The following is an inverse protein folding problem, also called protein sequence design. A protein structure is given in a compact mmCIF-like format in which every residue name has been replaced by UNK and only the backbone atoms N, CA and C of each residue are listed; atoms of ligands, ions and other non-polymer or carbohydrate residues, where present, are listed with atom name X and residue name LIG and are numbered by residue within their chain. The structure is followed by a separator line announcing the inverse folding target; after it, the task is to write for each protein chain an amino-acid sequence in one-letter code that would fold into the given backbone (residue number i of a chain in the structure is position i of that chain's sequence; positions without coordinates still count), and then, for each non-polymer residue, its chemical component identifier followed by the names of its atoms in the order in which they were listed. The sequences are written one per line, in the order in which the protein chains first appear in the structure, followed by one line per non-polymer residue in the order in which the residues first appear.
data_IF_193681576552
#
_entry.id   IF_193681576552
#
_cell.length_a   1.000
_cell.length_b   1.000
_cell.length_c   1.000
_cell.angle_alpha   90.00
_cell.angle_beta   90.00
_cell.angle_gamma   90.00
#
_symmetry.space_group_name_H-M   'P 1'
#
loop_
_entity.id
_entity.type
_entity.pdbx_description
1 polymer ?
#
# COMPACT_ATOMS: atom_id res chain seq x y z
N UNK A 1 3.21 21.69 -64.46
CA UNK A 1 4.07 22.51 -64.67
C UNK A 1 4.94 22.57 -63.42
N UNK A 2 6.14 21.44 -62.53
CA UNK A 2 5.92 20.88 -61.39
C UNK A 2 7.67 20.96 -60.83
N UNK A 3 8.10 21.50 -59.71
CA UNK A 3 9.23 21.41 -59.16
C UNK A 3 9.15 21.57 -57.89
N UNK A 4 9.24 20.18 -57.18
CA UNK A 4 10.55 19.46 -56.81
C UNK A 4 11.36 20.35 -55.56
N UNK A 5 11.51 19.61 -54.66
CA UNK A 5 11.48 19.81 -53.41
C UNK A 5 13.09 19.30 -52.83
N UNK A 6 14.05 19.21 -53.69
CA UNK A 6 15.36 19.08 -53.17
C UNK A 6 16.62 20.66 -54.31
N UNK A 7 16.62 21.00 -53.27
CA UNK A 7 17.86 21.71 -53.09
C UNK A 7 17.85 23.20 -51.76
N UNK A 8 18.29 22.60 -50.41
CA UNK A 8 19.32 24.01 -49.97
C UNK A 8 19.94 23.07 -48.92
N UNK A 9 20.97 22.60 -49.18
CA UNK A 9 22.45 22.22 -48.08
C UNK A 9 23.33 23.20 -48.03
N UNK A 10 23.48 22.82 -46.85
CA UNK A 10 24.96 23.25 -46.06
C UNK A 10 25.26 24.80 -45.39
N UNK A 11 25.95 24.12 -44.28
CA UNK A 11 26.70 23.11 -43.63
C UNK A 11 27.30 23.97 -42.27
N UNK A 12 28.10 23.18 -41.61
CA UNK A 12 29.02 23.16 -40.10
C UNK A 12 28.40 23.91 -38.38
N UNK A 13 29.05 23.19 -38.02
CA UNK A 13 30.02 21.99 -37.66
C UNK A 13 29.86 22.00 -35.77
N UNK A 14 30.12 20.65 -35.59
CA UNK A 14 31.30 20.13 -34.14
C UNK A 14 30.39 20.88 -32.19
N UNK A 15 29.84 19.63 -32.12
CA UNK A 15 29.57 19.23 -30.58
C UNK A 15 29.28 18.08 -30.33
N UNK A 16 30.82 17.32 -30.35
CA UNK A 16 30.74 15.77 -29.71
C UNK A 16 30.19 15.96 -28.05
N UNK A 17 29.31 15.29 -27.20
CA UNK A 17 28.83 14.71 -26.28
C UNK A 17 27.81 13.85 -25.88
N UNK A 18 28.96 12.89 -25.88
CA UNK A 18 28.36 11.46 -25.52
C UNK A 18 27.96 11.06 -24.09
N UNK A 19 26.53 11.13 -23.65
CA UNK A 19 25.87 10.64 -22.88
C UNK A 19 24.74 9.61 -23.21
N UNK A 20 25.05 8.23 -22.77
CA UNK A 20 23.68 7.20 -23.11
C UNK A 20 23.24 7.62 -21.33
N UNK A 21 21.91 7.39 -21.24
CA UNK A 21 21.12 6.53 -20.00
C UNK A 21 19.81 6.41 -20.21
N UNK A 22 19.67 4.92 -20.33
CA UNK A 22 18.62 4.07 -20.32
C UNK A 22 17.43 4.03 -18.76
N UNK A 23 16.67 4.80 -18.83
CA UNK A 23 15.70 4.92 -17.74
C UNK A 23 14.94 3.70 -17.55
N UNK A 24 15.66 2.65 -17.81
CA UNK A 24 14.51 1.10 -17.05
C UNK A 24 15.56 0.77 -15.60
N UNK A 25 14.57 0.81 -14.75
CA UNK A 25 14.94 0.44 -13.43
C UNK A 25 14.59 1.67 -11.92
N UNK A 26 14.54 2.97 -12.21
CA UNK A 26 14.59 4.17 -11.33
C UNK A 26 13.39 4.61 -10.51
N UNK A 27 12.14 3.85 -10.95
CA UNK A 27 10.83 3.85 -10.56
C UNK A 27 10.44 3.16 -9.57
N UNK A 28 11.07 2.28 -8.86
CA UNK A 28 11.28 1.82 -7.31
C UNK A 28 11.50 2.50 -6.37
N UNK A 29 11.49 3.63 -6.48
CA UNK A 29 12.03 4.97 -5.54
C UNK A 29 11.62 4.28 -4.25
N UNK A 30 12.33 3.67 -3.36
CA UNK A 30 12.81 3.45 -2.36
C UNK A 30 12.07 4.59 -1.20
N UNK A 31 10.74 3.86 -0.51
CA UNK A 31 10.46 5.15 0.32
C UNK A 31 10.74 5.12 1.62
N UNK A 32 11.14 6.06 2.68
CA UNK A 32 11.50 5.85 3.71
C UNK A 32 10.15 5.31 4.61
N UNK A 33 10.92 4.37 5.58
CA UNK A 33 9.08 3.63 6.55
C UNK A 33 8.67 4.76 6.66
N UNK A 34 7.34 4.86 6.92
CA UNK A 34 6.97 5.62 7.26
C UNK A 34 6.39 5.96 8.99
N UNK A 35 6.66 6.58 9.16
CA UNK A 35 6.66 6.79 10.77
C UNK A 35 5.40 6.39 11.31
N UNK A 36 5.36 5.64 12.48
CA UNK A 36 4.27 4.48 12.77
C UNK A 36 2.76 5.94 13.60
N UNK A 37 1.74 5.90 13.71
CA UNK A 37 0.77 6.66 14.22
C UNK A 37 1.19 6.55 15.79
N UNK A 38 1.11 7.35 16.40
CA UNK A 38 1.38 7.32 18.05
C UNK A 38 0.67 6.12 18.92
N UNK A 39 0.80 5.96 19.87
CA UNK A 39 0.24 4.82 20.53
C UNK A 39 -1.47 5.80 21.50
N UNK A 40 -1.83 5.20 21.15
CA UNK A 40 -3.25 5.46 21.99
C UNK A 40 -3.48 4.45 22.90
N UNK A 41 -2.45 3.76 23.40
CA UNK A 41 -2.93 2.71 24.36
C UNK A 41 -3.78 1.54 24.60
N UNK A 42 -4.62 2.12 23.18
CA UNK A 42 -6.24 0.69 23.11
C UNK A 42 -5.80 -0.37 23.20
N UNK A 43 -4.96 -0.70 22.27
CA UNK A 43 -3.85 -2.14 22.60
C UNK A 43 -2.96 -2.19 23.11
N UNK A 44 -2.80 -2.41 24.22
CA UNK A 44 -1.34 -2.53 25.12
C UNK A 44 -1.48 -4.69 24.61
N UNK A 45 0.04 -4.63 24.31
CA UNK A 45 0.90 -5.65 23.71
C UNK A 45 0.76 -5.89 22.08
N UNK A 46 -0.31 -5.02 21.60
CA UNK A 46 -0.01 -5.54 20.00
C UNK A 46 1.29 -4.88 19.56
N UNK A 47 2.25 -5.07 18.64
CA UNK A 47 2.84 -4.20 17.71
C UNK A 47 1.93 -3.26 16.64
N UNK A 48 2.32 -2.23 16.35
CA UNK A 48 2.05 -1.77 15.45
C UNK A 48 2.49 -1.68 13.81
N UNK A 49 2.66 -2.04 12.65
CA UNK A 49 2.81 -1.83 11.48
C UNK A 49 2.26 -1.76 9.91
N UNK A 50 3.06 -1.03 9.41
CA UNK A 50 3.22 -0.79 8.07
C UNK A 50 3.36 -1.53 6.90
N UNK A 51 2.15 -2.12 6.55
CA UNK A 51 2.43 -2.82 5.07
C UNK A 51 2.07 -2.22 3.55
N UNK A 52 3.14 -2.41 2.76
CA UNK A 52 2.84 -1.77 1.70
C UNK A 52 1.96 -2.46 0.64
N UNK A 53 0.73 -2.66 0.11
CA UNK A 53 0.11 -3.48 -0.91
C UNK A 53 -0.54 -2.70 -2.57
N UNK A 54 -0.44 -3.41 -3.29
CA UNK A 54 -1.05 -2.35 -4.43
C UNK A 54 -1.83 -1.06 -3.86
N UNK A 55 -0.94 -0.07 -4.53
CA UNK A 55 -1.30 0.93 -4.35
C UNK A 55 -1.98 1.91 -2.94
N UNK A 56 -1.63 0.80 -2.17
CA UNK A 56 -2.26 1.58 -0.73
C UNK A 56 -1.25 1.25 0.52
N UNK A 57 -0.80 1.55 1.56
CA UNK A 57 -0.23 1.75 2.86
C UNK A 57 -0.75 1.27 3.82
N UNK A 58 -1.21 0.36 4.24
CA UNK A 58 -2.30 -0.44 4.85
C UNK A 58 -1.69 -0.01 6.71
N UNK A 59 -2.25 0.70 7.67
CA UNK A 59 -1.86 0.52 8.70
C UNK A 59 -2.47 -0.50 9.62
N UNK A 60 -1.78 -1.60 10.49
CA UNK A 60 -2.16 -2.52 11.27
C UNK A 60 -1.68 -2.48 12.54
N UNK A 61 -2.26 -3.39 13.45
CA UNK A 61 -2.11 -3.34 14.80
C UNK A 61 -1.87 -5.26 14.98
N UNK A 62 -1.01 -6.01 15.53
CA UNK A 62 -1.28 -7.23 15.56
C UNK A 62 -0.41 -7.77 16.85
N UNK A 63 -1.52 -8.91 17.38
CA UNK A 63 -0.15 -9.34 18.57
C UNK A 63 -1.40 -10.44 19.44
N UNK A 64 -1.12 -11.40 20.31
CA UNK A 64 -1.32 -12.89 20.89
C UNK A 64 -0.66 -13.60 20.25
N UNK A 65 -1.37 -14.78 20.33
CA UNK A 65 -0.58 -16.56 19.79
C UNK A 65 -1.74 -17.37 19.54
N UNK A 66 -1.33 -18.20 18.29
CA UNK A 66 -2.25 -19.18 17.92
C UNK A 66 -2.13 -19.08 16.38
N UNK A 67 -3.30 -19.25 15.91
CA UNK A 67 -4.00 -19.16 14.60
C UNK A 67 -4.08 -17.59 13.73
N UNK A 68 -3.99 -17.51 12.59
CA UNK A 68 -4.19 -16.01 12.41
C UNK A 68 -5.36 -15.80 12.75
N UNK A 69 -6.03 -14.55 13.00
CA UNK A 69 -7.64 -13.97 12.57
C UNK A 69 -6.96 -12.68 12.54
N UNK A 70 -7.79 -12.46 11.25
CA UNK A 70 -7.93 -10.60 10.47
C UNK A 70 -9.40 -10.30 11.19
N UNK A 71 -9.02 -9.01 11.70
CA UNK A 71 -10.81 -8.25 12.25
C UNK A 71 -10.43 -6.85 11.01
N UNK A 72 -11.93 -7.08 10.24
CA UNK A 72 -11.92 -5.42 9.37
C UNK A 72 -12.96 -4.75 10.24
N UNK A 73 -12.66 -3.60 10.29
CA UNK A 73 -13.85 -2.35 10.31
C UNK A 73 -14.78 -2.15 9.13
N UNK A 74 -15.80 -1.37 10.06
CA UNK A 74 -16.73 -1.05 8.99
C UNK A 74 -16.36 0.74 8.59
N UNK A 75 -17.40 1.51 7.76
CA UNK A 75 -18.03 3.18 7.94
C UNK A 75 -18.23 3.52 9.08
N UNK A 76 -18.35 4.48 9.71
CA UNK A 76 -17.11 4.96 9.66
C UNK A 76 -16.00 5.22 10.35
N UNK A 77 -16.18 3.81 10.63
CA UNK A 77 -14.59 3.42 11.99
C UNK A 77 -13.41 2.89 11.47
N UNK A 78 -12.74 3.06 12.46
CA UNK A 78 -11.44 2.44 11.99
C UNK A 78 -11.28 1.17 12.82
N UNK A 79 -9.87 0.79 12.44
CA UNK A 79 -9.48 -0.26 13.81
C UNK A 79 -9.84 -0.21 14.77
N UNK A 80 -9.34 1.28 15.86
CA UNK A 80 -9.89 1.16 16.82
C UNK A 80 -11.02 0.46 17.28
N UNK A 81 -12.08 0.23 16.59
CA UNK A 81 -13.46 -0.35 17.17
C UNK A 81 -13.16 -1.52 17.95
N UNK A 82 -12.21 -2.28 17.37
CA UNK A 82 -12.11 -4.31 18.10
C UNK A 82 -11.08 -3.79 19.43
N UNK A 83 -11.05 -2.49 19.89
CA UNK A 83 -10.13 -2.51 21.24
C UNK A 83 -10.48 -2.85 22.50
N UNK A 84 -12.00 -3.22 22.42
CA UNK A 84 -12.60 -3.90 23.34
C UNK A 84 -12.46 -5.74 23.60
N UNK A 85 -12.05 -6.18 22.82
CA UNK A 85 -12.25 -7.53 22.10
C UNK A 85 -10.70 -8.31 21.28
N UNK A 86 -10.20 -7.31 20.92
CA UNK A 86 -8.86 -7.91 20.46
C UNK A 86 -7.79 -8.53 21.05
N UNK A 87 -8.10 -7.94 22.82
CA UNK A 87 -7.03 -8.64 23.68
C UNK A 87 -7.48 -9.70 24.38
N UNK A 88 -8.64 -9.89 24.28
CA UNK A 88 -9.24 -11.28 25.05
C UNK A 88 -9.30 -12.41 23.53
N UNK A 89 -9.58 -12.13 22.49
CA UNK A 89 -9.02 -12.81 21.02
C UNK A 89 -7.76 -13.05 21.32
N UNK A 90 -6.47 -12.27 21.42
CA UNK A 90 -5.65 -12.81 21.53
C UNK A 90 -4.78 -13.65 22.29
N UNK A 91 -6.00 -14.24 23.43
CA UNK A 91 -5.81 -15.09 23.95
C UNK A 91 -5.57 -16.90 23.61
N UNK A 92 -6.28 -16.31 22.66
CA UNK A 92 -6.35 -17.67 21.68
C UNK A 92 -5.85 -17.50 20.45
N UNK A 93 -5.92 -16.64 19.61
CA UNK A 93 -5.19 -16.47 17.96
C UNK A 93 -4.17 -15.03 18.03
N UNK A 94 -3.41 -14.94 16.76
CA UNK A 94 -2.94 -14.24 16.35
C UNK A 94 -3.70 -13.17 16.01
N UNK A 95 -4.02 -12.59 16.25
CA UNK A 95 -5.53 -11.39 15.82
C UNK A 95 -4.17 -9.91 15.45
N UNK A 96 -5.03 -9.71 13.91
CA UNK A 96 -4.31 -8.60 13.27
C UNK A 96 -5.68 -7.70 13.06
N UNK A 97 -5.77 -6.61 13.31
CA UNK A 97 -6.31 -5.17 13.23
C UNK A 97 -5.70 -4.49 12.15
N UNK A 98 -6.82 -4.98 11.31
CA UNK A 98 -6.13 -3.77 9.51
C UNK A 98 -6.92 -2.67 9.78
N UNK A 99 -6.57 -1.85 9.15
CA UNK A 99 -7.42 -0.20 8.54
C UNK A 99 -7.59 -0.43 7.30
N UNK A 100 -8.85 -0.36 6.63
CA UNK A 100 -9.15 -0.49 4.99
C UNK A 100 -8.38 0.67 4.31
N UNK A 101 -8.37 0.36 3.05
CA UNK A 101 -7.34 1.56 2.35
C UNK A 101 -8.24 2.81 2.23
N UNK A 102 -7.67 4.18 2.73
CA UNK A 102 -8.12 5.37 2.96
C UNK A 102 -8.99 5.48 4.22
N UNK A 103 -9.18 4.41 5.06
CA UNK A 103 -9.77 4.55 6.53
C UNK A 103 -8.91 4.80 7.72
N UNK A 104 -9.01 5.44 8.52
CA UNK A 104 -7.72 5.49 9.64
C UNK A 104 -6.83 6.00 9.23
N UNK A 105 -5.84 5.14 9.60
CA UNK A 105 -4.44 5.68 9.67
C UNK A 105 -3.98 5.27 8.35
N UNK A 106 -4.83 3.73 7.28
CA UNK A 106 -4.54 3.41 6.21
C UNK A 106 -4.27 4.73 5.32
N UNK A 107 -3.31 4.63 3.87
CA UNK A 107 -3.81 5.37 2.88
C UNK A 107 -3.44 4.63 1.65
N UNK A 108 -4.62 5.17 0.95
CA UNK A 108 -5.19 4.66 -0.08
C UNK A 108 -4.87 5.60 -1.42
N UNK A 109 -5.56 5.46 -2.48
CA UNK A 109 -5.15 6.13 -3.53
C UNK A 109 -5.81 7.79 -3.76
N UNK A 110 -5.38 8.82 -4.08
CA UNK A 110 -6.16 10.22 -3.75
C UNK A 110 -8.03 10.17 -4.67
N UNK A 111 -8.25 9.21 -5.85
CA UNK A 111 -9.10 9.27 -6.28
C UNK A 111 -9.76 8.16 -6.16
N UNK A 112 -11.00 7.49 -6.92
CA UNK A 112 -11.80 6.19 -7.01
C UNK A 112 -10.95 5.08 -8.37
N UNK A 113 -10.46 6.27 -8.92
CA UNK A 113 -10.19 5.31 -10.02
C UNK A 113 -11.17 4.94 -10.94
N UNK A 114 -11.31 4.70 -12.47
CA UNK A 114 -12.40 4.69 -13.04
C UNK A 114 -13.66 3.45 -12.57
N UNK A 115 -14.34 3.84 -12.68
CA UNK A 115 -15.93 2.83 -12.22
C UNK A 115 -15.43 2.89 -10.33
N UNK A 116 -14.84 3.51 -9.66
CA UNK A 116 -14.34 3.47 -9.07
C UNK A 116 -13.38 2.33 -7.69
N UNK A 117 -12.72 2.22 -8.90
CA UNK A 117 -12.05 0.86 -8.58
C UNK A 117 -11.10 0.12 -7.41
N UNK A 118 -10.58 1.66 -7.37
CA UNK A 118 -9.41 1.76 -6.35
C UNK A 118 -10.16 1.44 -4.92
N UNK A 119 -11.31 1.90 -4.24
CA UNK A 119 -12.16 1.41 -3.39
C UNK A 119 -12.85 0.22 -3.50
N UNK A 120 -13.24 -0.59 -4.66
CA UNK A 120 -14.03 -1.73 -4.99
C UNK A 120 -13.71 -2.55 -3.46
N UNK A 121 -14.84 -3.54 -2.84
CA UNK A 121 -14.44 -4.46 -2.30
C UNK A 121 -13.41 -5.55 -2.56
N UNK A 122 -13.17 -5.58 -3.93
CA UNK A 122 -11.99 -6.22 -4.74
C UNK A 122 -10.51 -6.04 -4.39
N UNK A 123 -10.48 -4.60 -4.40
CA UNK A 123 -9.40 -4.27 -4.30
C UNK A 123 -9.03 -4.05 -3.17
N UNK A 124 -10.29 -4.33 -2.11
CA UNK A 124 -9.92 -3.50 -0.38
C UNK A 124 -9.46 -5.43 0.04
N UNK A 125 -10.29 -6.52 -0.62
CA UNK A 125 -10.20 -7.56 -0.58
C UNK A 125 -8.12 -8.06 -0.43
N UNK A 126 -7.94 -7.39 -1.60
CA UNK A 126 -6.27 -7.99 -1.97
C UNK A 126 -5.97 -7.39 -1.08
N UNK A 127 -5.91 -6.08 -0.70
CA UNK A 127 -4.46 -5.69 0.32
C UNK A 127 -4.71 -6.65 1.43
N UNK A 128 -5.88 -7.19 1.95
CA UNK A 128 -5.91 -7.63 2.98
C UNK A 128 -5.39 -9.28 3.25
N UNK A 129 -5.57 -9.90 2.12
CA UNK A 129 -4.44 -11.13 1.87
C UNK A 129 -3.03 -10.67 1.40
N UNK A 130 -2.53 -9.07 1.01
CA UNK A 130 -1.34 -9.06 1.28
C UNK A 130 -0.69 -8.96 2.21
N UNK A 131 -1.56 -8.06 3.12
CA UNK A 131 -1.19 -7.58 4.75
C UNK A 131 -1.17 -9.73 5.09
N UNK A 132 -1.71 -10.18 4.79
CA UNK A 132 -1.85 -11.62 5.59
C UNK A 132 -0.20 -12.28 5.20
N UNK A 133 -0.07 -12.51 3.87
CA UNK A 133 0.81 -12.79 3.60
C UNK A 133 2.17 -11.90 3.46
N UNK A 134 2.16 -10.52 4.02
CA UNK A 134 3.42 -9.73 4.67
C UNK A 134 3.70 -10.25 5.99
N UNK A 135 2.88 -10.87 6.81
CA UNK A 135 2.50 -11.52 8.35
C UNK A 135 3.49 -12.55 8.38
N UNK A 136 3.60 -14.23 7.04
CA UNK A 136 3.20 -14.99 6.61
C UNK A 136 2.48 -16.24 6.66
N UNK A 137 1.00 -15.64 6.78
CA UNK A 137 -0.45 -16.39 6.67
C UNK A 137 -1.14 -16.61 5.27
N UNK A 138 -0.81 -17.38 4.88
CA UNK A 138 -1.28 -18.02 3.63
C UNK A 138 -3.01 -18.63 3.82
N UNK A 139 -3.48 -18.50 5.07
CA UNK A 139 -4.25 -18.89 5.25
C UNK A 139 -4.90 -18.34 6.59
N UNK A 140 -6.18 -17.85 6.86
CA UNK A 140 -6.27 -17.29 7.84
C UNK A 140 -8.03 -17.03 8.26
N UNK A 141 -8.43 -17.29 9.01
CA UNK A 141 -9.94 -16.56 9.99
C UNK A 141 -9.72 -15.02 9.59
N UNK A 142 -10.99 -15.20 9.32
CA UNK A 142 -11.96 -13.40 8.78
C UNK A 142 -13.12 -13.41 9.41
#
# INVERSE_FOLDING_TARGET
MTIDRRQFMAAAAAGVGSQFVSTSRDAVAQTAARALPPDSGLFPGFEAKWVRTNGADIFLRHGGKGQPLLLLHGNPQSHACWHKVAGALASRYHVVVADLRGYGDSVGPPDGGAEHVNYSFRTMAQDQVDVMAALGYDRFFL
#
